data_IF_961450689499
#
_entry.id   IF_961450689499
#
_cell.length_a   1.000
_cell.length_b   1.000
_cell.length_c   1.000
_cell.angle_alpha   90.00
_cell.angle_beta   90.00
_cell.angle_gamma   90.00
#
_symmetry.space_group_name_H-M   'P 1'
#
loop_
_entity.id
_entity.type
_entity.pdbx_description
1 polymer ?
#
# COMPACT_ATOMS: atom_id res chain seq x y z
N UNK A 1 19.96 -21.10 3.33
CA UNK A 1 18.53 -20.06 3.41
C UNK A 1 17.58 -21.09 2.77
N UNK A 2 16.41 -21.70 3.31
CA UNK A 2 14.72 -22.28 2.75
C UNK A 2 14.48 -21.46 2.36
N UNK A 3 13.80 -22.09 0.90
CA UNK A 3 12.63 -21.43 0.41
C UNK A 3 11.31 -20.75 0.93
N UNK A 4 11.34 -21.65 1.85
CA UNK A 4 9.85 -21.27 2.76
C UNK A 4 10.27 -19.89 3.66
N UNK A 5 10.97 -19.46 3.58
CA UNK A 5 11.19 -17.93 3.71
C UNK A 5 10.54 -16.74 3.13
N UNK A 6 10.97 -17.27 1.47
CA UNK A 6 10.50 -16.61 0.12
C UNK A 6 8.75 -16.97 0.50
N UNK A 7 8.58 -17.90 0.55
CA UNK A 7 7.38 -18.04 0.49
C UNK A 7 6.64 -17.47 2.34
N UNK A 8 7.02 -17.37 3.21
CA UNK A 8 5.92 -17.02 4.61
C UNK A 8 5.60 -15.48 4.07
N UNK A 9 6.82 -15.13 3.33
CA UNK A 9 7.42 -13.14 3.29
C UNK A 9 5.79 -12.96 2.54
N UNK A 10 5.73 -14.04 1.17
CA UNK A 10 4.78 -13.60 0.48
C UNK A 10 3.74 -13.80 0.93
N UNK A 11 3.29 -14.87 1.72
CA UNK A 11 1.90 -15.14 2.05
C UNK A 11 1.82 -13.80 3.24
N UNK A 12 2.41 -12.99 3.59
CA UNK A 12 2.45 -12.37 4.88
C UNK A 12 2.24 -10.93 4.19
N UNK A 13 2.88 -10.98 3.09
CA UNK A 13 2.94 -9.37 1.99
C UNK A 13 1.44 -9.53 1.65
N UNK A 14 0.68 -10.40 1.01
CA UNK A 14 -0.32 -10.51 0.21
C UNK A 14 -1.53 -10.28 1.57
N UNK A 15 -1.00 -10.74 2.79
CA UNK A 15 -2.34 -10.78 3.97
C UNK A 15 -2.40 -9.40 4.32
N UNK A 16 -1.36 -8.61 4.76
CA UNK A 16 -1.07 -7.16 5.09
C UNK A 16 -1.80 -6.16 3.80
N UNK A 17 -1.47 -6.59 2.35
CA UNK A 17 -2.15 -5.90 1.41
C UNK A 17 -4.08 -5.86 1.32
N UNK A 18 -4.40 -7.62 1.48
CA UNK A 18 -5.91 -7.61 1.51
C UNK A 18 -6.53 -7.05 2.46
N UNK A 19 -5.68 -6.59 4.25
CA UNK A 19 -6.47 -6.51 5.19
C UNK A 19 -5.88 -4.50 5.33
N UNK A 20 -5.55 -4.05 4.04
CA UNK A 20 -4.84 -2.66 3.84
C UNK A 20 -4.36 -2.08 5.21
N UNK A 21 -3.38 -3.18 6.04
CA UNK A 21 -2.36 -3.08 7.15
C UNK A 21 -0.88 -2.52 6.64
N UNK A 22 -0.85 -1.57 5.89
CA UNK A 22 -0.04 -0.80 5.39
C UNK A 22 1.50 -0.47 6.17
N UNK A 23 1.38 -0.64 7.28
CA UNK A 23 2.58 -0.64 8.53
C UNK A 23 2.76 -2.22 8.21
N UNK A 24 2.35 -3.04 8.01
CA UNK A 24 3.01 -4.15 8.46
C UNK A 24 3.33 -4.33 7.03
N UNK A 25 2.72 -4.52 5.98
CA UNK A 25 3.10 -4.49 4.39
C UNK A 25 4.54 -3.81 4.17
N UNK A 26 5.11 -2.77 5.09
CA UNK A 26 6.18 -1.94 4.57
C UNK A 26 7.36 -2.54 5.62
N UNK A 27 7.18 -3.75 6.57
CA UNK A 27 7.99 -4.27 7.33
C UNK A 27 8.58 -5.68 6.92
N UNK A 28 6.93 -6.09 6.26
CA UNK A 28 7.50 -7.60 5.16
C UNK A 28 8.19 -7.01 4.06
N UNK A 29 7.94 -5.93 3.33
CA UNK A 29 8.85 -5.63 2.25
C UNK A 29 10.41 -5.50 2.56
N UNK A 30 10.32 -4.63 3.62
CA UNK A 30 12.02 -4.41 4.12
C UNK A 30 13.02 -5.68 4.69
N UNK A 31 11.77 -6.76 5.51
CA UNK A 31 12.18 -8.04 4.82
C UNK A 31 12.59 -8.83 3.87
N UNK A 32 11.85 -8.90 3.44
CA UNK A 32 12.17 -9.13 1.72
C UNK A 32 12.99 -8.71 1.02
N UNK A 33 13.40 -7.09 1.04
CA UNK A 33 14.66 -6.44 0.82
C UNK A 33 15.76 -7.08 1.39
N UNK A 34 16.02 -7.16 2.20
CA UNK A 34 17.08 -7.47 3.12
C UNK A 34 17.42 -8.77 2.91
N UNK A 35 16.75 -9.76 3.05
CA UNK A 35 16.88 -11.61 2.38
C UNK A 35 17.37 -11.37 1.13
N UNK A 36 16.91 -10.42 -0.12
CA UNK A 36 17.22 -10.35 -1.38
C UNK A 36 19.13 -10.19 -1.90
N UNK A 37 18.81 -8.84 -0.89
CA UNK A 37 20.63 -8.41 -0.74
C UNK A 37 21.76 -9.19 -0.02
N UNK A 38 21.25 -10.12 1.10
CA UNK A 38 22.09 -10.78 1.80
C UNK A 38 22.21 -11.95 1.12
N UNK A 39 21.28 -12.20 0.01
CA UNK A 39 21.27 -13.75 -0.70
C UNK A 39 21.74 -13.30 -2.44
N UNK A 40 22.48 -12.16 -2.46
CA UNK A 40 22.29 -12.16 -4.30
C UNK A 40 23.37 -13.32 -4.66
N UNK A 41 24.15 -14.27 -4.35
CA UNK A 41 24.64 -15.39 -5.03
C UNK A 41 23.65 -16.30 -4.94
N UNK A 42 22.92 -16.93 -4.54
CA UNK A 42 21.32 -17.54 -4.57
C UNK A 42 20.31 -17.56 -5.36
N UNK A 43 20.40 -16.39 -6.12
CA UNK A 43 19.39 -15.68 -6.94
C UNK A 43 19.44 -16.67 -8.15
N UNK A 44 20.27 -17.55 -8.37
CA UNK A 44 20.80 -18.26 -9.56
C UNK A 44 20.37 -19.76 -9.31
N UNK A 45 19.92 -19.74 -8.00
CA UNK A 45 19.55 -21.19 -7.45
C UNK A 45 18.65 -21.64 -8.23
N UNK A 46 18.27 -22.75 -8.93
CA UNK A 46 17.22 -22.96 -9.47
C UNK A 46 16.11 -22.99 -8.78
N UNK A 47 16.18 -23.70 -7.66
CA UNK A 47 15.19 -24.59 -6.51
C UNK A 47 15.00 -23.10 -6.20
N UNK A 48 15.48 -21.97 -5.78
CA UNK A 48 15.05 -20.40 -5.16
C UNK A 48 14.59 -19.71 -6.51
N UNK A 49 15.08 -19.62 -7.38
CA UNK A 49 13.79 -19.07 -8.49
C UNK A 49 12.44 -18.92 -8.48
N UNK A 50 11.98 -20.03 -8.40
CA UNK A 50 10.59 -19.67 -8.58
C UNK A 50 9.56 -18.89 -7.44
N UNK A 51 10.07 -19.25 -6.29
CA UNK A 51 9.64 -18.58 -5.12
C UNK A 51 10.47 -17.06 -4.74
N UNK A 52 11.28 -16.77 -5.20
CA UNK A 52 12.11 -15.45 -5.76
C UNK A 52 11.20 -14.62 -6.62
N UNK A 53 10.99 -15.51 -7.58
CA UNK A 53 10.21 -14.33 -8.54
C UNK A 53 8.56 -14.46 -8.27
N UNK A 54 8.14 -15.22 -7.58
CA UNK A 54 6.74 -15.39 -6.82
C UNK A 54 6.93 -14.29 -6.08
N UNK A 55 7.88 -14.02 -4.58
CA UNK A 55 7.77 -12.65 -4.34
C UNK A 55 7.96 -11.68 -4.52
N UNK A 56 8.65 -12.08 -5.76
CA UNK A 56 8.82 -10.53 -6.49
C UNK A 56 7.45 -9.76 -6.79
N UNK A 57 6.43 -10.84 -7.98
CA UNK A 57 5.18 -10.41 -8.28
C UNK A 57 4.35 -10.62 -7.31
N UNK A 58 4.11 -10.82 -6.56
CA UNK A 58 2.97 -10.38 -4.78
C UNK A 58 3.76 -8.77 -4.29
N UNK A 59 4.65 -8.68 -4.75
CA UNK A 59 5.48 -7.42 -4.10
C UNK A 59 4.69 -6.31 -5.41
N UNK A 60 4.93 -6.61 -6.09
CA UNK A 60 4.58 -5.34 -7.35
C UNK A 60 2.57 -5.51 -7.27
N UNK A 61 1.77 -6.60 -6.87
CA UNK A 61 0.93 -6.31 -7.06
C UNK A 61 0.36 -5.65 -5.81
N UNK A 62 0.83 -5.85 -4.84
CA UNK A 62 1.20 -4.83 -3.22
C UNK A 62 0.98 -3.36 -3.27
N UNK A 63 1.73 -3.27 -4.58
CA UNK A 63 2.75 -2.19 -5.04
C UNK A 63 1.49 -1.34 -5.83
N UNK A 64 0.81 -2.03 -6.65
CA UNK A 64 -0.63 -1.47 -7.68
C UNK A 64 -1.80 -1.34 -6.74
N UNK A 65 -1.91 -2.05 -5.20
CA UNK A 65 -3.09 -2.08 -4.69
C UNK A 65 -2.78 -0.84 -3.71
N UNK A 66 -1.44 -0.58 -3.25
CA UNK A 66 -1.29 0.47 -2.68
C UNK A 66 -1.19 1.94 -3.34
N UNK A 67 -1.12 2.00 -4.16
CA UNK A 67 -1.43 2.75 -5.62
C UNK A 67 -2.58 3.34 -5.55
N UNK A 68 -3.74 2.41 -6.04
CA UNK A 68 -5.21 2.91 -6.05
C UNK A 68 -5.34 2.95 -4.90
N UNK A 69 -5.20 2.43 -3.38
CA UNK A 69 -5.67 3.24 -2.42
C UNK A 69 -5.18 4.76 -1.94
N UNK A 70 -4.34 4.76 -2.39
CA UNK A 70 -3.62 6.24 -2.05
C UNK A 70 -4.37 7.17 -3.00
N UNK A 71 -4.30 6.89 -4.29
CA UNK A 71 -5.33 7.36 -5.22
C UNK A 71 -6.88 7.99 -4.81
N UNK A 72 -7.36 6.65 -4.51
CA UNK A 72 -9.35 6.66 -3.40
C UNK A 72 -9.08 7.72 -2.43
N UNK A 73 -8.09 7.65 -1.26
CA UNK A 73 -7.75 8.38 -0.41
C UNK A 73 -7.75 9.88 -0.63
N UNK A 74 -6.72 10.45 -1.89
CA UNK A 74 -6.29 11.69 -2.39
C UNK A 74 -8.15 12.67 -2.70
N UNK A 75 -8.89 11.11 -3.55
CA UNK A 75 -10.07 11.62 -4.27
C UNK A 75 -10.94 11.99 -2.69
N UNK A 76 -11.17 10.95 -2.46
CA UNK A 76 -12.00 11.39 -0.95
C UNK A 76 -11.70 12.41 0.07
N UNK A 77 -10.43 12.65 -0.23
CA UNK A 77 -10.29 14.12 0.75
C UNK A 77 -10.25 15.35 -0.10
N UNK A 78 -9.96 15.48 -1.38
CA UNK A 78 -10.81 16.41 -1.86
C UNK A 78 -12.32 16.49 -2.47
N UNK A 79 -13.08 15.69 -2.08
CA UNK A 79 -14.16 15.46 -1.88
C UNK A 79 -14.51 16.11 -0.71
N UNK A 80 -14.24 15.65 0.32
CA UNK A 80 -14.59 16.11 1.67
C UNK A 80 -13.90 17.80 2.03
N UNK A 81 -13.20 18.27 1.39
CA UNK A 81 -12.66 19.58 1.05
C UNK A 81 -13.60 20.14 0.74
N UNK A 82 -13.98 19.94 -1.16
CA UNK A 82 -15.58 20.94 -1.86
C UNK A 82 -16.49 20.89 -0.93
N UNK A 83 -16.90 19.75 0.08
CA UNK A 83 -18.05 19.54 0.59
C UNK A 83 -18.02 21.14 1.90
N UNK A 84 -16.67 20.70 2.61
CA UNK A 84 -16.62 21.89 3.57
C UNK A 84 -16.92 23.55 3.07
N UNK A 85 -15.96 23.58 1.90
CA UNK A 85 -16.17 25.18 1.23
C UNK A 85 -17.54 25.69 1.18
N UNK A 86 -18.51 24.57 -0.06
CA UNK A 86 -19.65 24.80 0.03
C UNK A 86 -20.54 25.11 1.31
N UNK A 87 -20.01 24.16 2.68
CA UNK A 87 -21.17 24.53 4.05
C UNK A 87 -20.47 26.00 4.28
N UNK A 88 -19.27 25.94 4.06
CA UNK A 88 -18.75 27.88 4.87
C UNK A 88 -19.65 28.46 3.78
N UNK A 89 -19.17 28.74 2.17
CA UNK A 89 -20.29 29.16 1.61
C UNK A 89 -21.71 29.50 2.01
N UNK A 90 -22.35 28.59 2.31
CA UNK A 90 -23.68 28.49 2.28
C UNK A 90 -24.27 29.40 3.88
N UNK A 91 -23.02 29.21 5.16
CA UNK A 91 -23.06 29.36 6.38
C UNK A 91 -22.95 31.17 6.08
N UNK A 92 -22.00 31.11 5.27
CA UNK A 92 -21.66 33.04 4.92
C UNK A 92 -22.76 33.28 4.29
N UNK A 93 -23.36 33.05 3.87
CA UNK A 93 -24.99 33.53 2.37
C UNK A 93 -26.01 33.72 3.74
N UNK A 94 -26.31 32.87 4.16
CA UNK A 94 -27.17 32.68 4.98
C UNK A 94 -26.89 34.34 6.32
N UNK A 95 -25.91 34.10 7.01
CA UNK A 95 -25.73 35.53 7.33
C UNK A 95 -25.85 36.71 7.13
N UNK A 96 -25.58 36.83 5.65
CA UNK A 96 -25.40 38.00 5.84
C UNK A 96 -27.20 38.16 4.95
N UNK A 97 -27.55 37.46 4.64
CA UNK A 97 -29.18 37.60 4.05
C UNK A 97 -30.18 37.84 6.26
N UNK A 98 -29.27 37.67 7.05
CA UNK A 98 -29.86 37.53 8.23
C UNK A 98 -29.63 39.19 8.95
N UNK A 99 -29.03 39.70 8.19
CA UNK A 99 -28.31 40.98 8.75
C UNK A 99 -29.02 42.14 7.22
N UNK A 100 -29.44 41.83 7.00
CA UNK A 100 -30.37 43.08 6.00
C UNK A 100 -31.71 43.12 6.39
#
# INVERSE_FOLDING_TARGET
>A
MSPERFRHLSKLIQIATKTADWRALKRYDLQLRELLISHKPFLKDPKLAPEIQRAKAVHASAFTTLEKATSELEQEMSSVSNQQERAMAYQLAMTMELTQ
#
